data_IF_634783225269
#
_entry.id   IF_634783225269
#
_cell.length_a   1.000
_cell.length_b   1.000
_cell.length_c   1.000
_cell.angle_alpha   90.00
_cell.angle_beta   90.00
_cell.angle_gamma   90.00
#
_symmetry.space_group_name_H-M   'P 1'
#
loop_
_entity.id
_entity.type
_entity.pdbx_description
1 polymer ?
#
# COMPACT_ATOMS: atom_id res chain seq x y z
N UNK A 1 -7.97 21.39 23.19
CA UNK A 1 -9.46 20.75 22.84
C UNK A 1 -9.22 20.33 21.27
N UNK A 2 -8.73 18.51 20.96
CA UNK A 2 -8.90 18.07 19.95
C UNK A 2 -10.55 18.34 19.46
N UNK A 3 -10.28 19.29 18.20
CA UNK A 3 -11.37 19.62 17.43
C UNK A 3 -11.98 17.98 16.77
N UNK A 4 -12.74 17.56 17.77
CA UNK A 4 -13.00 15.62 17.49
C UNK A 4 -13.79 15.77 16.51
N UNK A 5 -13.25 15.71 15.04
CA UNK A 5 -14.48 15.55 13.83
C UNK A 5 -15.57 15.19 13.90
N UNK A 6 -16.97 15.51 13.47
CA UNK A 6 -18.08 14.60 14.09
C UNK A 6 -18.13 13.49 13.12
N UNK A 7 -18.98 12.85 12.98
CA UNK A 7 -19.41 11.35 12.07
C UNK A 7 -20.16 12.07 10.99
N UNK A 8 -20.60 13.41 10.89
CA UNK A 8 -21.40 14.13 9.80
C UNK A 8 -20.09 15.04 8.73
N UNK A 9 -19.36 15.65 9.56
CA UNK A 9 -18.08 16.12 8.84
C UNK A 9 -17.22 15.41 8.00
N UNK A 10 -17.17 13.69 8.68
CA UNK A 10 -16.40 13.12 8.34
C UNK A 10 -16.79 11.97 6.89
N UNK A 11 -18.46 11.84 7.12
CA UNK A 11 -19.39 11.41 5.58
C UNK A 11 -19.24 12.26 4.89
N UNK A 12 -19.32 13.88 5.39
CA UNK A 12 -19.26 14.73 4.60
C UNK A 12 -18.19 14.92 3.13
N UNK A 13 -17.03 14.55 4.08
CA UNK A 13 -16.04 14.75 3.37
C UNK A 13 -15.46 13.18 2.69
N UNK A 14 -15.53 12.44 3.04
CA UNK A 14 -15.85 10.85 2.63
C UNK A 14 -16.65 11.31 1.31
N UNK A 15 -17.84 11.86 1.20
CA UNK A 15 -18.94 12.15 0.18
C UNK A 15 -17.97 13.34 -1.15
N UNK A 16 -17.50 13.93 -0.54
CA UNK A 16 -16.93 14.98 -1.22
C UNK A 16 -15.67 14.31 -1.91
N UNK A 17 -14.86 13.56 -1.27
CA UNK A 17 -13.95 12.38 -1.72
C UNK A 17 -14.13 12.01 -3.12
N UNK A 18 -15.35 11.38 -3.05
CA UNK A 18 -16.15 10.41 -3.92
C UNK A 18 -16.48 11.22 -4.71
N UNK A 19 -16.36 13.03 -5.11
CA UNK A 19 -17.16 13.80 -5.81
C UNK A 19 -19.06 13.37 -5.84
N UNK A 20 -19.45 13.01 -4.76
CA UNK A 20 -20.95 12.79 -4.70
C UNK A 20 -21.55 13.72 -4.61
N UNK A 21 -23.02 14.46 -4.96
CA UNK A 21 -23.73 15.43 -4.20
C UNK A 21 -24.59 14.40 -3.24
N UNK A 22 -25.59 15.67 -2.28
CA UNK A 22 -26.14 14.87 -1.45
C UNK A 22 -27.62 14.08 -2.26
N UNK A 23 -27.80 14.71 -3.11
CA UNK A 23 -28.88 13.85 -3.72
C UNK A 23 -28.29 12.46 -4.73
N UNK A 24 -27.09 12.66 -5.17
CA UNK A 24 -26.65 11.13 -5.55
C UNK A 24 -26.43 10.00 -4.38
N UNK A 25 -25.68 10.18 -3.18
CA UNK A 25 -25.39 9.57 -2.04
C UNK A 25 -27.01 8.92 -1.36
N UNK A 26 -28.27 10.16 -1.65
CA UNK A 26 -29.31 9.61 -0.84
C UNK A 26 -30.03 8.65 -2.20
N UNK A 27 -29.91 8.98 -3.70
CA UNK A 27 -30.58 8.03 -4.41
C UNK A 27 -29.92 6.39 -4.46
N UNK A 28 -28.49 6.20 -3.89
CA UNK A 28 -27.63 5.04 -4.23
C UNK A 28 -28.04 4.32 -2.69
N UNK A 29 -28.26 5.10 -1.57
CA UNK A 29 -28.52 4.25 -0.57
C UNK A 29 -29.79 4.37 -0.19
N UNK A 30 -31.11 4.66 -1.19
CA UNK A 30 -32.39 5.23 -0.75
C UNK A 30 -32.52 6.05 0.70
N UNK A 31 -31.73 6.85 0.64
CA UNK A 31 -32.46 7.90 2.21
C UNK A 31 -32.86 9.16 1.48
N UNK A 32 -33.27 9.99 2.11
CA UNK A 32 -34.12 11.08 1.56
C UNK A 32 -32.74 12.19 1.94
N UNK A 33 -32.31 12.86 0.99
CA UNK A 33 -31.59 13.96 0.76
C UNK A 33 -31.74 14.56 1.59
N UNK A 34 -32.74 15.21 2.53
CA UNK A 34 -32.86 16.30 3.61
C UNK A 34 -32.14 14.88 4.55
N UNK A 35 -32.60 13.95 5.19
CA UNK A 35 -32.69 13.61 6.40
C UNK A 35 -30.77 13.27 6.23
N UNK A 36 -29.87 12.66 5.41
CA UNK A 36 -28.81 13.13 5.02
C UNK A 36 -27.92 14.56 4.86
N UNK A 37 -28.52 15.68 4.94
CA UNK A 37 -28.59 16.85 4.76
C UNK A 37 -28.55 16.87 6.66
N UNK A 38 -29.72 16.28 7.28
CA UNK A 38 -29.16 16.45 8.83
C UNK A 38 -28.17 15.58 9.70
N UNK A 39 -27.63 14.91 9.01
CA UNK A 39 -26.68 13.71 9.46
C UNK A 39 -25.27 14.30 9.14
N UNK A 40 -25.07 14.89 8.02
CA UNK A 40 -23.83 15.62 7.69
C UNK A 40 -23.68 16.70 8.34
N UNK A 41 -24.61 17.63 9.20
CA UNK A 41 -24.58 18.68 9.83
C UNK A 41 -25.19 18.59 11.39
N UNK A 42 -24.62 17.09 11.48
CA UNK A 42 -25.27 16.79 13.25
C UNK A 42 -26.11 16.88 13.55
N UNK A 43 -27.73 17.12 13.30
CA UNK A 43 -28.82 17.69 13.29
C UNK A 43 -29.76 16.45 13.41
N UNK A 44 -28.86 15.10 13.02
CA UNK A 44 -29.48 13.98 13.32
C UNK A 44 -28.56 12.83 13.70
N UNK A 45 -28.76 11.73 14.47
CA UNK A 45 -27.80 10.80 14.43
C UNK A 45 -28.56 9.29 13.53
N UNK A 46 -27.45 9.54 12.91
CA UNK A 46 -27.57 7.99 11.97
C UNK A 46 -27.64 6.52 12.89
N UNK A 47 -29.03 5.72 12.22
CA UNK A 47 -28.51 4.07 12.76
C UNK A 47 -27.47 3.88 12.02
N UNK A 48 -26.96 2.21 12.75
CA UNK A 48 -26.11 1.54 12.45
C UNK A 48 -25.79 1.22 10.83
N UNK A 49 -27.58 0.60 10.42
CA UNK A 49 -27.67 0.26 9.19
C UNK A 49 -27.35 1.06 8.49
N UNK A 50 -28.14 2.85 8.62
CA UNK A 50 -27.91 3.69 7.88
C UNK A 50 -26.56 3.84 7.47
N UNK A 51 -25.89 3.86 8.70
CA UNK A 51 -24.21 4.27 8.57
C UNK A 51 -23.59 3.52 7.17
N UNK A 52 -23.98 2.00 7.57
CA UNK A 52 -23.05 1.50 7.62
C UNK A 52 -23.35 1.41 5.31
N UNK A 53 -24.55 1.51 4.85
CA UNK A 53 -25.31 1.38 3.97
C UNK A 53 -24.54 3.18 3.29
N UNK A 54 -24.11 4.14 3.55
CA UNK A 54 -23.97 5.29 3.19
C UNK A 54 -22.10 4.43 3.14
N UNK A 55 -22.18 4.76 4.38
CA UNK A 55 -20.07 4.13 3.97
C UNK A 55 -20.08 3.47 2.99
N UNK A 56 -20.53 2.28 2.83
CA UNK A 56 -21.12 0.85 1.86
C UNK A 56 -20.76 1.91 0.35
N UNK A 57 -21.54 2.88 0.36
CA UNK A 57 -22.28 3.48 -0.99
C UNK A 57 -21.18 4.20 -1.05
N UNK A 58 -20.16 4.99 -0.18
CA UNK A 58 -19.10 5.40 -0.58
C UNK A 58 -17.27 5.16 -0.58
N UNK A 59 -17.38 4.00 -0.98
CA UNK A 59 -16.30 2.53 -0.83
C UNK A 59 -15.60 3.89 0.16
N UNK A 60 -15.74 3.86 1.46
CA UNK A 60 -15.05 4.29 2.31
C UNK A 60 -13.66 2.78 2.88
N UNK A 61 -12.74 3.31 3.18
CA UNK A 61 -11.75 2.65 3.83
C UNK A 61 -12.32 1.66 5.01
N UNK A 62 -12.13 0.89 5.49
CA UNK A 62 -12.60 0.17 6.79
C UNK A 62 -12.08 1.06 7.99
N UNK A 63 -11.12 1.40 8.06
CA UNK A 63 -10.12 2.12 9.09
C UNK A 63 -11.17 3.44 9.08
N UNK A 64 -11.45 4.29 8.28
CA UNK A 64 -12.40 5.04 7.85
C UNK A 64 -13.53 5.46 8.37
N UNK A 65 -14.32 3.91 7.73
CA UNK A 65 -15.62 3.38 8.76
C UNK A 65 -15.99 3.07 9.94
N UNK A 66 -14.47 2.76 10.84
CA UNK A 66 -14.61 2.71 11.81
C UNK A 66 -14.52 3.89 12.21
N UNK A 67 -13.55 4.97 12.05
CA UNK A 67 -12.99 6.03 12.85
C UNK A 67 -14.82 7.04 12.43
N UNK A 68 -15.84 6.74 11.99
CA UNK A 68 -17.22 7.18 11.48
C UNK A 68 -17.95 6.82 12.46
N UNK A 69 -18.03 5.42 13.26
CA UNK A 69 -18.73 4.50 13.41
C UNK A 69 -18.57 5.02 15.07
N UNK A 70 -16.91 5.16 15.49
CA UNK A 70 -16.40 6.00 17.13
C UNK A 70 -16.89 6.81 17.13
N UNK A 71 -16.84 7.80 16.02
CA UNK A 71 -17.58 9.22 16.11
C UNK A 71 -18.97 9.11 16.15
N UNK A 72 -19.38 8.51 15.33
CA UNK A 72 -21.32 8.16 15.91
C UNK A 72 -21.57 7.70 17.02
N UNK A 73 -20.45 7.50 18.16
CA UNK A 73 -20.99 6.35 19.29
C UNK A 73 -20.90 4.99 19.23
N UNK A 74 -20.36 4.74 18.13
CA UNK A 74 -21.03 3.05 17.93
C UNK A 74 -19.44 2.14 18.12
N UNK A 75 -19.39 1.22 18.93
CA UNK A 75 -18.29 0.39 18.57
C UNK A 75 -17.68 0.00 17.30
N UNK A 76 -16.58 -0.02 17.05
CA UNK A 76 -15.95 -0.44 15.41
C UNK A 76 -16.37 -1.88 15.05
N UNK A 77 -16.77 -1.83 13.60
CA UNK A 77 -16.80 -2.64 12.90
C UNK A 77 -16.41 -3.41 12.31
N UNK A 78 -15.22 -2.98 11.89
CA UNK A 78 -13.71 -4.13 10.89
C UNK A 78 -13.06 -4.06 12.20
N UNK A 79 -12.45 -5.30 11.81
CA UNK A 79 -11.42 -5.94 13.03
C UNK A 79 -9.71 -5.74 11.97
N UNK A 80 -8.52 -5.30 12.65
CA UNK A 80 -7.32 -5.35 12.07
C UNK A 80 -6.68 -6.65 12.68
N UNK A 81 -7.06 -7.83 12.19
CA UNK A 81 -6.03 -8.95 12.39
C UNK A 81 -4.87 -9.11 12.47
N UNK A 82 -4.12 -9.26 13.29
CA UNK A 82 -2.93 -10.18 13.05
C UNK A 82 -2.48 -10.75 12.12
N UNK A 83 -1.57 -10.56 11.11
CA UNK A 83 -1.18 -11.25 10.18
C UNK A 83 -0.69 -12.58 10.66
N UNK A 84 0.05 -12.67 11.80
CA UNK A 84 0.52 -13.74 12.04
C UNK A 84 -0.69 -14.82 12.84
N UNK A 85 -1.13 -14.75 12.59
CA UNK A 85 -2.76 -14.69 13.58
C UNK A 85 -3.52 -15.97 12.83
N UNK A 86 -3.84 -17.24 13.39
CA UNK A 86 -4.54 -18.33 12.94
C UNK A 86 -5.37 -18.51 12.07
N UNK A 87 -6.36 -17.37 12.10
CA UNK A 87 -7.00 -16.75 11.17
C UNK A 87 -7.28 -16.24 10.00
N UNK A 88 -5.33 -15.92 9.78
CA UNK A 88 -4.86 -15.13 8.22
C UNK A 88 -4.04 -16.57 7.43
N UNK A 89 -3.97 -17.70 8.14
CA UNK A 89 -3.22 -19.03 7.77
C UNK A 89 -3.14 -18.94 6.36
N UNK A 90 -4.15 -19.15 5.52
CA UNK A 90 -4.97 -19.76 4.55
C UNK A 90 -4.35 -18.01 3.46
N UNK A 91 -4.72 -16.81 4.51
CA UNK A 91 -4.59 -15.74 3.84
C UNK A 91 -2.43 -15.67 3.34
N UNK A 92 -1.61 -15.76 4.58
CA UNK A 92 -0.23 -16.26 4.27
C UNK A 92 0.14 -17.24 3.60
N UNK A 93 -0.59 -18.39 3.22
CA UNK A 93 -0.73 -19.58 2.11
C UNK A 93 -0.33 -19.05 1.19
N UNK A 94 -2.17 -18.82 0.66
CA UNK A 94 -1.66 -17.95 -0.56
C UNK A 94 -0.92 -16.71 -1.12
N UNK A 95 -0.79 -15.79 -0.32
CA UNK A 95 0.16 -14.86 -0.64
C UNK A 95 1.65 -15.87 -1.30
N UNK A 96 1.68 -16.76 -0.36
CA UNK A 96 3.25 -17.43 0.35
C UNK A 96 3.23 -18.36 -1.87
N UNK A 97 2.24 -18.75 -1.91
CA UNK A 97 1.95 -19.39 -3.52
C UNK A 97 2.05 -18.28 -4.68
N UNK A 98 1.96 -17.00 -4.11
CA UNK A 98 1.95 -16.44 -5.45
C UNK A 98 3.48 -15.90 -5.31
N UNK A 99 3.72 -15.52 -4.09
CA UNK A 99 5.93 -14.47 -3.94
C UNK A 99 6.18 -15.61 -4.88
N UNK A 100 5.85 -17.29 -4.57
CA UNK A 100 6.74 -18.25 -4.84
C UNK A 100 6.69 -18.50 -6.49
N UNK A 101 5.25 -18.17 -6.93
CA UNK A 101 5.25 -18.43 -8.71
C UNK A 101 5.67 -17.32 -9.19
N UNK A 102 6.16 -15.98 -8.63
CA UNK A 102 7.00 -14.57 -9.27
C UNK A 102 8.41 -15.42 -9.74
N UNK A 103 8.66 -15.91 -8.60
CA UNK A 103 10.29 -16.41 -9.19
C UNK A 103 10.55 -17.13 -10.85
N UNK A 104 11.11 -16.28 -11.29
CA UNK A 104 12.84 -15.39 -10.69
C UNK A 104 12.31 -14.82 -11.02
N UNK A 105 11.12 -13.96 -11.01
CA UNK A 105 11.09 -12.59 -10.84
C UNK A 105 11.27 -11.67 -9.48
N UNK A 106 11.57 -10.64 -9.02
CA UNK A 106 11.38 -10.20 -7.32
C UNK A 106 10.00 -10.17 -6.98
N UNK A 107 9.78 -10.38 -5.97
CA UNK A 107 8.42 -9.86 -5.48
C UNK A 107 8.28 -9.78 -3.97
N UNK A 108 7.95 -8.64 -3.23
CA UNK A 108 7.33 -8.76 -1.74
C UNK A 108 5.78 -8.58 -1.31
N UNK A 109 5.95 -9.13 -0.41
CA UNK A 109 4.34 -8.51 -0.10
C UNK A 109 4.88 -7.07 1.17
N UNK A 110 4.10 -6.30 1.07
CA UNK A 110 3.78 -5.06 1.72
C UNK A 110 3.05 -4.15 2.93
N UNK A 111 3.04 -3.86 3.76
CA UNK A 111 2.40 -3.77 4.72
C UNK A 111 1.52 -2.47 4.59
N UNK A 112 0.91 -1.47 5.76
CA UNK A 112 0.07 -0.15 5.61
C UNK A 112 1.27 0.83 6.00
N UNK A 113 2.93 0.35 6.23
CA UNK A 113 3.66 1.42 7.02
C UNK A 113 4.94 1.53 5.87
N UNK A 114 4.64 0.26 4.46
CA UNK A 114 5.55 -0.05 3.78
C UNK A 114 6.80 -0.72 4.12
N UNK A 115 6.13 -1.88 5.18
CA UNK A 115 7.64 -2.64 6.14
C UNK A 115 7.30 -4.19 4.75
N UNK A 116 8.46 -4.48 4.24
CA UNK A 116 8.15 -5.54 3.98
C UNK A 116 7.94 -7.06 5.25
N UNK A 117 6.99 -7.36 4.54
CA UNK A 117 6.06 -8.75 5.70
C UNK A 117 6.34 -10.22 4.79
N UNK A 118 6.95 -10.11 3.84
CA UNK A 118 7.22 -11.61 3.05
C UNK A 118 7.74 -11.02 1.56
N UNK A 119 9.02 -11.82 1.04
CA UNK A 119 9.53 -11.93 0.01
C UNK A 119 10.07 -13.34 -0.55
N UNK A 120 10.01 -13.39 -1.79
CA UNK A 120 10.31 -14.54 -3.02
C UNK A 120 11.93 -14.51 -2.80
N UNK A 121 12.45 -15.33 -3.49
CA UNK A 121 14.15 -15.96 -3.11
C UNK A 121 14.49 -15.28 -4.40
N UNK A 122 14.41 -14.75 -5.20
CA UNK A 122 14.49 -13.69 -6.45
C UNK A 122 14.63 -12.19 -5.97
N UNK A 123 13.72 -11.75 -4.70
CA UNK A 123 14.22 -10.49 -4.50
C UNK A 123 15.68 -10.69 -3.54
N UNK A 124 15.86 -11.78 -2.58
CA UNK A 124 17.36 -11.91 -2.37
C UNK A 124 18.57 -11.70 -3.16
N UNK A 125 18.21 -12.83 -4.15
CA UNK A 125 19.34 -12.48 -5.35
C UNK A 125 19.30 -11.42 -6.13
N UNK A 126 18.33 -10.29 -5.80
CA UNK A 126 18.20 -9.26 -6.56
C UNK A 126 19.34 -8.31 -5.44
N UNK A 127 18.66 -8.32 -4.74
CA UNK A 127 19.98 -7.99 -3.11
C UNK A 127 21.23 -8.41 -3.22
N UNK A 128 21.70 -9.21 -3.31
CA UNK A 128 22.59 -9.90 -3.49
C UNK A 128 23.64 -9.59 -4.85
N UNK A 129 22.76 -9.59 -5.84
CA UNK A 129 23.18 -8.79 -7.37
C UNK A 129 23.36 -7.25 -7.07
N UNK A 130 23.40 -6.49 -6.09
CA UNK A 130 23.64 -5.58 -5.46
C UNK A 130 24.78 -5.13 -4.48
N UNK A 131 25.06 -5.98 -3.82
CA UNK A 131 25.57 -6.11 -2.41
C UNK A 131 25.12 -5.54 -1.22
N UNK A 132 24.01 -5.79 -1.14
CA UNK A 132 22.95 -5.92 0.16
C UNK A 132 22.99 -7.24 0.44
N UNK A 133 22.90 -7.17 2.06
CA UNK A 133 22.76 -8.46 2.60
C UNK A 133 21.20 -9.17 2.07
N UNK A 134 20.72 -10.22 2.21
CA UNK A 134 19.61 -10.79 1.68
C UNK A 134 19.09 -10.87 2.89
N UNK A 135 19.72 -10.55 4.56
CA UNK A 135 18.97 -10.91 5.60
C UNK A 135 18.41 -9.52 5.73
N UNK A 136 19.08 -7.96 4.95
CA UNK A 136 17.98 -7.06 4.92
C UNK A 136 16.57 -6.82 4.33
N UNK A 137 16.08 -8.15 3.79
CA UNK A 137 14.55 -7.92 3.37
C UNK A 137 13.33 -8.39 4.48
N UNK A 138 14.03 -9.17 5.30
CA UNK A 138 13.02 -9.38 6.30
C UNK A 138 12.76 -8.46 7.63
N UNK A 139 12.09 -8.06 8.03
CA UNK A 139 11.46 -6.40 8.85
C UNK A 139 11.99 -5.12 8.41
N UNK A 140 12.53 -5.15 6.77
CA UNK A 140 12.72 -4.20 6.57
C UNK A 140 12.00 -3.04 5.73
N UNK A 141 11.69 -2.07 5.89
CA UNK A 141 11.08 -1.18 5.21
C UNK A 141 11.52 -0.35 4.03
N UNK A 142 10.99 -0.61 2.58
CA UNK A 142 10.96 -0.24 1.31
C UNK A 142 11.19 1.48 1.21
N UNK A 143 10.77 2.11 1.95
CA UNK A 143 10.75 3.58 2.34
C UNK A 143 12.25 3.97 2.76
N UNK A 144 12.50 3.09 3.38
CA UNK A 144 13.87 3.27 4.09
C UNK A 144 14.77 2.77 3.30
N UNK A 145 14.74 1.66 2.62
CA UNK A 145 15.89 0.88 1.32
C UNK A 145 16.20 2.14 0.49
N UNK A 146 15.00 2.87 -0.07
CA UNK A 146 15.26 3.75 -1.18
C UNK A 146 15.42 4.89 -0.83
N UNK A 147 15.15 5.52 0.59
CA UNK A 147 15.33 6.90 0.61
C UNK A 147 16.36 7.34 1.96
N UNK A 148 17.07 5.98 2.42
CA UNK A 148 18.51 6.29 3.66
C UNK A 148 19.89 5.97 2.63
N UNK A 149 20.40 6.91 2.81
CA UNK A 149 22.21 6.12 2.45
C UNK A 149 22.34 4.47 2.68
N UNK A 150 23.16 3.95 1.55
CA UNK A 150 23.56 3.02 2.14
C UNK A 150 22.42 1.48 1.89
N UNK A 151 20.67 2.36 1.70
CA UNK A 151 19.77 1.35 0.74
C UNK A 151 19.80 1.00 -0.68
N UNK A 152 18.84 0.50 -1.24
CA UNK A 152 18.65 -0.02 -2.14
C UNK A 152 18.58 1.12 -3.25
N UNK A 153 18.53 2.45 -2.78
CA UNK A 153 17.94 3.42 -3.72
C UNK A 153 19.62 4.25 -4.26
N UNK A 154 20.57 3.64 -3.76
CA UNK A 154 22.16 4.52 -3.90
C UNK A 154 22.23 3.28 -5.41
N UNK A 155 22.34 2.15 -5.36
CA UNK A 155 21.67 1.14 -6.21
C UNK A 155 21.28 1.22 -7.93
N UNK A 156 20.38 2.36 -7.51
CA UNK A 156 19.14 2.68 -8.37
C UNK A 156 20.08 3.77 -9.55
N UNK A 157 19.73 3.53 -11.47
CA UNK A 157 20.52 4.15 -11.95
C UNK A 157 18.98 5.67 -12.10
N UNK A 158 18.05 5.57 -11.49
CA UNK A 158 16.79 6.67 -11.81
C UNK A 158 16.35 7.29 -10.19
N UNK A 159 17.30 7.02 -9.33
CA UNK A 159 17.10 7.01 -7.75
C UNK A 159 15.79 8.35 -7.53
N UNK A 160 16.31 9.27 -8.40
CA UNK A 160 15.35 10.34 -8.46
C UNK A 160 13.94 10.11 -8.72
N UNK A 161 13.48 9.31 -10.03
CA UNK A 161 12.63 9.53 -10.07
C UNK A 161 11.73 8.57 -9.21
N UNK A 162 12.37 7.64 -8.80
CA UNK A 162 11.94 6.49 -7.92
C UNK A 162 11.80 6.71 -6.36
N UNK A 163 12.52 7.39 -5.74
CA UNK A 163 12.40 8.16 -4.87
C UNK A 163 11.49 9.47 -4.49
N UNK A 164 11.11 10.23 -5.56
CA UNK A 164 9.81 11.05 -5.40
C UNK A 164 8.67 10.11 -5.78
N UNK A 165 8.56 9.21 -6.80
CA UNK A 165 7.38 8.65 -6.81
C UNK A 165 6.76 7.98 -5.77
N UNK A 166 7.71 7.37 -4.87
CA UNK A 166 7.57 6.77 -3.63
C UNK A 166 6.94 7.47 -2.34
N UNK A 167 7.87 8.70 -2.22
CA UNK A 167 8.02 9.79 -1.46
C UNK A 167 6.11 10.42 -1.35
N UNK A 168 5.75 10.52 -2.90
CA UNK A 168 4.17 11.25 -2.93
C UNK A 168 3.62 10.29 -2.88
N UNK A 169 3.73 8.97 -2.95
CA UNK A 169 2.78 7.72 -2.88
C UNK A 169 2.37 7.69 -1.26
N UNK A 170 3.19 7.76 -0.57
CA UNK A 170 3.63 7.17 1.15
C UNK A 170 2.96 8.58 1.74
N UNK A 171 3.46 9.78 0.98
CA UNK A 171 2.76 11.14 1.84
C UNK A 171 1.35 11.27 1.55
N UNK A 172 0.58 10.68 0.34
CA UNK A 172 -0.72 10.62 0.36
C UNK A 172 -1.57 9.32 1.16
N UNK A 173 -0.26 8.09 1.89
CA UNK A 173 -1.35 7.49 2.28
C UNK A 173 -1.05 7.72 3.88
N UNK A 174 0.30 8.51 4.15
CA UNK A 174 0.47 8.86 5.67
C UNK A 174 -0.88 9.86 6.26
N UNK A 175 -2.00 10.35 5.32
CA UNK A 175 -2.74 11.30 5.25
C UNK A 175 -3.92 10.46 6.33
N UNK A 176 -4.12 9.21 6.43
CA UNK A 176 -4.72 8.35 6.98
C UNK A 176 -4.41 7.26 8.05
N UNK A 177 -2.64 7.30 7.91
CA UNK A 177 -1.64 6.54 8.72
C UNK A 177 -0.65 7.34 9.78
N UNK A 178 -0.76 7.54 11.00
CA UNK A 178 0.15 8.49 11.49
C UNK A 178 1.57 7.51 11.87
N UNK A 179 1.64 6.48 12.23
CA UNK A 179 2.98 5.61 12.19
C UNK A 179 3.78 5.97 11.03
N UNK A 180 2.73 5.69 9.69
CA UNK A 180 3.80 6.02 8.47
C UNK A 180 4.20 7.48 8.12
N UNK A 181 2.98 8.36 8.55
CA UNK A 181 3.76 9.80 8.76
C UNK A 181 4.56 9.99 9.53
N UNK A 182 4.97 9.14 10.83
CA UNK A 182 6.09 9.27 11.85
C UNK A 182 7.25 8.67 11.39
N UNK A 183 7.10 7.89 10.46
CA UNK A 183 8.12 7.02 9.27
C UNK A 183 8.71 8.18 8.87
N UNK A 184 7.51 8.58 7.38
CA UNK A 184 8.42 9.63 6.75
C UNK A 184 9.02 10.95 7.24
N UNK A 185 8.42 11.26 8.19
CA UNK A 185 9.29 12.47 8.89
C UNK A 185 10.44 12.43 9.52
N UNK A 186 11.29 11.02 9.77
CA UNK A 186 12.30 10.59 10.22
C UNK A 186 12.95 10.22 8.89
N UNK A 187 12.49 10.20 7.85
CA UNK A 187 13.48 9.69 6.78
C UNK A 187 14.27 11.13 5.67
N UNK A 188 15.37 10.58 4.86
CA UNK A 188 15.25 12.02 4.34
C UNK A 188 14.88 12.55 3.20
N UNK A 189 14.14 13.78 3.18
CA UNK A 189 13.52 13.65 2.18
C UNK A 189 14.01 14.15 0.31
N UNK A 190 13.64 13.23 -0.65
CA UNK A 190 13.91 13.45 -1.88
C UNK A 190 14.19 14.92 -2.37
N UNK A 191 15.19 15.59 -2.66
CA UNK A 191 15.68 16.71 -3.32
C UNK A 191 14.48 17.11 -4.05
N UNK A 192 13.32 16.23 -5.23
CA UNK A 192 12.58 16.73 -6.09
C UNK A 192 11.54 15.82 -5.26
N UNK A 193 10.18 16.10 -4.89
CA UNK A 193 9.95 16.03 -4.28
C UNK A 193 8.12 15.98 -5.07
N UNK A 194 8.25 16.61 -6.26
CA UNK A 194 6.96 16.74 -7.23
C UNK A 194 7.28 15.85 -8.20
N UNK A 195 5.90 15.79 -8.76
CA UNK A 195 6.10 14.59 -10.14
C UNK A 195 6.32 15.62 -11.34
N UNK A 196 7.24 15.11 -12.31
CA UNK A 196 7.04 16.32 -13.29
C UNK A 196 5.60 16.16 -13.88
N UNK A 197 4.83 17.15 -14.69
CA UNK A 197 3.65 17.59 -15.24
C UNK A 197 3.07 16.17 -15.99
N UNK A 198 4.16 15.95 -16.99
CA UNK A 198 4.22 14.76 -17.32
C UNK A 198 5.03 13.71 -17.26
N UNK A 199 4.42 12.59 -16.63
CA UNK A 199 5.12 11.78 -16.46
C UNK A 199 5.14 10.60 -17.39
N UNK A 200 5.77 9.39 -18.22
CA UNK A 200 5.80 8.60 -19.14
C UNK A 200 4.34 7.76 -18.46
N UNK A 201 3.77 7.06 -19.53
CA UNK A 201 3.12 5.67 -18.87
C UNK A 201 3.21 4.81 -18.19
N UNK A 202 4.74 4.59 -18.11
CA UNK A 202 5.40 3.57 -17.47
C UNK A 202 7.02 3.95 -16.80
N UNK A 203 6.96 3.92 -15.52
CA UNK A 203 8.11 4.21 -15.20
C UNK A 203 9.43 3.20 -14.75
N UNK A 204 10.05 2.53 -14.97
CA UNK A 204 11.18 1.17 -15.10
C UNK A 204 12.20 1.67 -13.54
N UNK A 205 12.01 0.79 -12.67
CA UNK A 205 12.79 0.79 -11.85
C UNK A 205 14.08 0.57 -12.45
N UNK A 206 15.19 0.59 -12.48
CA UNK A 206 16.41 0.33 -12.95
C UNK A 206 17.66 0.07 -11.77
N UNK A 207 18.20 -0.89 -12.00
CA UNK A 207 19.15 -1.15 -10.83
C UNK A 207 20.27 -1.26 -11.44
N UNK A 208 21.57 -0.77 -11.12
CA UNK A 208 22.87 -1.05 -11.34
C UNK A 208 23.36 -2.70 -10.56
N UNK A 209 23.21 -3.36 -10.65
CA UNK A 209 23.89 -5.01 -10.82
C UNK A 209 25.15 -5.04 -11.13
N UNK A 210 25.99 -5.96 -10.23
CA UNK A 210 27.32 -6.46 -11.06
C UNK A 210 27.46 -7.35 -12.19
N UNK A 211 25.92 -7.83 -12.67
CA UNK A 211 25.85 -8.39 -14.13
C UNK A 211 25.42 -7.40 -14.90
N UNK A 212 25.22 -5.79 -14.64
CA UNK A 212 25.09 -5.45 -15.53
C UNK A 212 23.58 -3.81 -15.22
N UNK A 213 23.36 -3.49 -16.02
CA UNK A 213 21.82 -2.66 -15.60
C UNK A 213 20.46 -3.81 -15.67
N UNK A 214 19.60 -3.32 -14.95
CA UNK A 214 18.71 -4.55 -14.73
C UNK A 214 17.32 -3.88 -14.84
N UNK A 215 16.44 -4.11 -15.31
CA UNK A 215 15.25 -3.16 -15.74
C UNK A 215 13.79 -3.58 -15.48
N UNK A 216 13.05 -2.99 -14.64
CA UNK A 216 11.80 -3.70 -14.20
C UNK A 216 10.41 -2.71 -14.05
N UNK A 217 9.57 -3.45 -14.43
CA UNK A 217 8.13 -2.95 -14.73
C UNK A 217 7.32 -3.50 -13.00
N UNK A 218 7.20 -2.36 -12.27
CA UNK A 218 6.60 -2.50 -10.63
C UNK A 218 4.91 -2.20 -11.06
N UNK A 219 4.80 -3.59 -10.49
CA UNK A 219 3.19 -3.56 -10.54
C UNK A 219 2.56 -3.94 -9.08
N UNK A 220 1.45 -3.27 -8.38
CA UNK A 220 1.08 -4.20 -7.25
C UNK A 220 -0.53 -4.91 -7.13
N UNK A 221 -0.42 -5.91 -6.69
CA UNK A 221 -1.72 -6.98 -6.38
C UNK A 221 -2.25 -6.35 -5.32
N UNK A 222 -3.77 -6.10 -4.96
CA UNK A 222 -4.16 -6.17 -4.02
C UNK A 222 -5.49 -6.91 -3.30
N UNK A 223 -5.84 -7.49 -2.32
CA UNK A 223 -6.95 -7.84 -2.50
C UNK A 223 -8.25 -7.01 -2.88
N UNK A 224 -8.88 -7.86 -3.36
CA UNK A 224 -9.93 -7.14 -4.07
C UNK A 224 -11.28 -6.74 -3.48
N UNK A 225 -11.71 -7.83 -2.61
CA UNK A 225 -12.19 -7.56 -1.22
C UNK A 225 -12.36 -7.56 -0.77
N UNK A 226 -11.47 -6.75 0.64
CA UNK A 226 -11.23 -7.03 1.66
C UNK A 226 -12.30 -7.06 3.00
N UNK A 227 -12.40 -7.79 3.96
CA UNK A 227 -13.71 -7.71 5.17
C UNK A 227 -12.12 -7.72 6.39
N UNK A 228 -11.23 -7.04 6.32
CA UNK A 228 -10.54 -6.96 7.70
C UNK A 228 -9.63 -6.13 7.31
N UNK A 229 -9.41 -4.42 8.71
CA UNK A 229 -8.62 -3.99 8.14
C UNK A 229 -6.76 -4.28 7.66
N UNK A 230 -6.81 -5.37 8.05
CA UNK A 230 -4.89 -6.21 7.66
C UNK A 230 -5.00 -6.17 6.36
N UNK A 231 -5.86 -6.67 5.46
CA UNK A 231 -5.91 -7.28 4.32
C UNK A 231 -6.34 -6.13 3.34
N UNK A 232 -6.79 -5.07 3.98
CA UNK A 232 -7.05 -3.92 2.75
C UNK A 232 -5.65 -2.90 3.00
N UNK A 233 -4.87 -3.22 3.51
CA UNK A 233 -3.30 -3.00 3.71
C UNK A 233 -1.92 -3.34 2.95
N UNK A 234 -2.30 -5.00 2.65
CA UNK A 234 -1.53 -5.46 1.89
C UNK A 234 -1.79 -4.92 0.69
N UNK A 235 -0.19 -5.18 0.26
CA UNK A 235 -0.07 -5.68 -1.46
C UNK A 235 0.90 -5.98 -1.21
N UNK A 236 1.15 -6.75 -2.60
CA UNK A 236 2.32 -7.80 -3.04
C UNK A 236 2.94 -6.63 -4.60
N UNK A 237 4.17 -5.79 -4.27
CA UNK A 237 4.97 -5.86 -4.86
C UNK A 237 5.61 -6.80 -6.11
N UNK A 238 5.21 -6.94 -7.58
CA UNK A 238 6.11 -7.48 -8.78
C UNK A 238 6.87 -6.46 -9.10
N UNK A 239 8.14 -6.85 -9.14
CA UNK A 239 9.17 -6.44 -9.91
C UNK A 239 9.28 -7.55 -11.44
N UNK A 240 8.99 -7.14 -12.39
CA UNK A 240 8.74 -7.81 -13.36
C UNK A 240 9.75 -7.27 -14.82
N UNK A 241 10.61 -8.14 -15.06
CA UNK A 241 11.33 -7.72 -15.96
C UNK A 241 11.13 -7.20 -16.89
N UNK A 242 11.68 -5.79 -17.32
CA UNK A 242 10.94 -5.29 -18.57
C UNK A 242 12.33 -5.83 -20.18
N UNK A 243 13.00 -6.02 -19.99
CA UNK A 243 13.53 -6.84 -21.09
C UNK A 243 14.24 -8.25 -20.76
N UNK A 244 14.71 -8.89 -22.21
CA UNK A 244 15.17 -10.34 -21.91
C UNK A 244 16.51 -10.06 -21.30
N UNK A 245 17.31 -9.38 -21.42
CA UNK A 245 18.62 -9.09 -20.53
C UNK A 245 18.12 -9.83 -19.33
N UNK A 246 17.67 -8.34 -18.62
CA UNK A 246 17.30 -8.59 -17.36
C UNK A 246 16.42 -10.08 -16.75
N UNK A 247 15.85 -10.17 -17.45
CA UNK A 247 14.79 -12.10 -17.33
C UNK A 247 16.18 -13.16 -17.11
N UNK A 248 17.03 -12.76 -18.49
CA UNK A 248 18.34 -13.73 -18.55
C UNK A 248 19.00 -14.12 -16.81
N UNK A 249 19.30 -12.38 -16.43
CA UNK A 249 20.03 -12.68 -14.98
C UNK A 249 19.45 -13.18 -14.09
N UNK A 250 18.13 -13.09 -13.62
CA UNK A 250 17.21 -13.36 -12.65
C UNK A 250 16.89 -14.84 -13.07
N UNK A 251 16.41 -15.27 -14.36
CA UNK A 251 17.12 -16.70 -14.42
C UNK A 251 18.26 -17.39 -14.04
N UNK A 252 18.90 -17.10 -14.55
CA UNK A 252 20.55 -17.41 -13.95
C UNK A 252 20.76 -18.24 -12.60
N UNK A 253 20.75 -16.50 -11.92
CA UNK A 253 20.90 -16.46 -10.35
C UNK A 253 19.81 -17.48 -9.60
N UNK A 254 18.66 -17.47 -10.20
CA UNK A 254 17.42 -18.22 -9.54
C UNK A 254 17.89 -19.92 -9.96
N UNK A 255 18.10 -20.23 -10.91
CA UNK A 255 18.46 -21.60 -11.35
C UNK A 255 19.74 -22.10 -10.42
N UNK A 256 20.59 -21.40 -10.42
CA UNK A 256 21.56 -21.54 -9.46
C UNK A 256 21.75 -21.64 -7.73
N UNK A 257 20.77 -21.26 -7.83
CA UNK A 257 19.65 -20.83 -5.87
C UNK A 257 18.86 -21.84 -5.64
N UNK A 258 18.47 -22.62 -6.82
CA UNK A 258 17.33 -23.84 -6.88
C UNK A 258 17.99 -25.45 -6.80
N UNK A 259 19.30 -25.03 -7.13
CA UNK A 259 20.16 -26.21 -7.46
C UNK A 259 21.07 -25.93 -5.90
N UNK A 260 20.76 -25.24 -5.26
CA UNK A 260 21.90 -25.22 -3.80
C UNK A 260 20.70 -25.60 -2.59
N UNK A 261 19.43 -25.39 -2.87
CA UNK A 261 17.99 -25.61 -2.39
C UNK A 261 17.37 -27.19 -1.83
N UNK A 262 17.82 -27.71 -3.36
CA UNK A 262 17.06 -29.44 -3.54
C UNK A 262 18.46 -30.08 -3.46
#
# INVERSE_FOLDING_TARGET
>A
MDNLVTAGEQLRQLRRHAKLSQLDLALITGISQRHLSCIETGRAKPGTATLHSLLTALEAPLEQCNRVFLAAGYAPRYTATPLASPAMTAIREAVSHVLHANNPAPAILLGSQWEVLAANASTGLLFELVGIRADAAEGVNLLTTLLQPGGLGDHLINAEEIRALAWQRATREALGNPELAALLASLPTPANTELPAHMPPLVLTRVRSHQGELSFLSTFTTFGMPQDITLTSLRIEHLIPADEATWQVMRGVYAEYAALVL
#
